data_IF_936449645765
#
_entry.id   IF_936449645765
#
_cell.length_a   1.000
_cell.length_b   1.000
_cell.length_c   1.000
_cell.angle_alpha   90.00
_cell.angle_beta   90.00
_cell.angle_gamma   90.00
#
_symmetry.space_group_name_H-M   'P 1'
#
loop_
_entity.id
_entity.type
_entity.pdbx_description
1 polymer ?
#
# COMPACT_ATOMS: atom_id res chain seq x y z
N UNK A 1 -19.35 3.30 -7.97
CA UNK A 1 -20.32 2.64 -7.72
C UNK A 1 -20.44 1.16 -8.31
N UNK A 2 -20.69 1.67 -9.80
CA UNK A 2 -19.91 0.24 -10.92
C UNK A 2 -19.32 -0.72 -10.18
N UNK A 3 -17.42 -0.12 -9.85
CA UNK A 3 -16.78 -0.69 -9.49
C UNK A 3 -16.62 -2.02 -8.24
N UNK A 4 -17.54 -1.35 -7.34
CA UNK A 4 -17.73 -2.07 -5.95
C UNK A 4 -18.49 -3.48 -6.76
N UNK A 5 -19.76 -3.42 -7.14
CA UNK A 5 -20.76 -3.92 -7.99
C UNK A 5 -19.84 -5.27 -8.78
N UNK A 6 -18.82 -4.78 -9.47
CA UNK A 6 -18.13 -5.72 -9.97
C UNK A 6 -17.01 -6.64 -8.67
N UNK A 7 -16.57 -6.09 -8.37
CA UNK A 7 -16.33 -6.68 -6.89
C UNK A 7 -16.78 -7.82 -6.41
N UNK A 8 -17.74 -7.09 -5.91
CA UNK A 8 -18.86 -8.12 -5.19
C UNK A 8 -19.22 -9.47 -6.16
N UNK A 9 -19.47 -9.16 -7.12
CA UNK A 9 -19.54 -10.19 -8.45
C UNK A 9 -18.65 -11.33 -8.31
N UNK A 10 -17.26 -10.82 -8.33
CA UNK A 10 -16.17 -12.01 -8.38
C UNK A 10 -15.50 -12.16 -7.22
N UNK A 11 -15.82 -11.57 -6.21
CA UNK A 11 -15.21 -11.98 -4.56
C UNK A 11 -15.18 -13.04 -4.42
N UNK A 12 -16.28 -13.82 -4.76
CA UNK A 12 -16.10 -15.56 -4.21
C UNK A 12 -14.93 -16.31 -5.07
N UNK A 13 -14.36 -15.98 -6.54
CA UNK A 13 -13.16 -16.81 -7.22
C UNK A 13 -12.19 -16.66 -6.02
N UNK A 14 -12.05 -15.68 -5.54
CA UNK A 14 -11.07 -15.08 -5.03
C UNK A 14 -11.27 -15.82 -3.37
N UNK A 15 -12.22 -15.48 -2.53
CA UNK A 15 -12.51 -16.37 -1.58
C UNK A 15 -12.36 -17.56 -1.63
N UNK A 16 -12.54 -18.56 -2.70
CA UNK A 16 -12.27 -19.89 -3.49
C UNK A 16 -10.94 -20.07 -3.48
N UNK A 17 -10.17 -18.97 -3.99
CA UNK A 17 -8.54 -19.28 -4.31
C UNK A 17 -7.71 -19.31 -3.04
N UNK A 18 -7.80 -18.29 -1.90
CA UNK A 18 -7.15 -17.92 -1.31
C UNK A 18 -7.76 -18.28 0.17
N UNK A 19 -8.70 -18.70 -0.25
CA UNK A 19 -9.64 -19.41 1.50
C UNK A 19 -9.50 -18.35 2.67
N UNK A 20 -9.88 -16.91 2.01
CA UNK A 20 -10.46 -15.65 2.56
C UNK A 20 -11.56 -15.77 2.33
N UNK A 21 -12.25 -14.96 3.74
CA UNK A 21 -13.59 -14.34 3.73
C UNK A 21 -13.48 -13.13 3.23
N UNK A 22 -13.83 -12.25 2.18
CA UNK A 22 -14.27 -11.06 1.68
C UNK A 22 -16.24 -10.23 1.99
N UNK A 23 -16.18 -9.47 2.92
CA UNK A 23 -17.34 -9.03 3.07
C UNK A 23 -17.69 -7.89 1.98
N UNK A 24 -18.90 -7.73 2.09
CA UNK A 24 -19.11 -6.67 0.84
C UNK A 24 -18.70 -5.30 1.26
N UNK A 25 -18.88 -4.99 2.45
CA UNK A 25 -17.98 -3.86 3.32
C UNK A 25 -16.49 -3.71 2.74
N UNK A 26 -15.89 -4.96 2.72
CA UNK A 26 -14.53 -4.77 2.12
C UNK A 26 -14.52 -4.76 1.05
N UNK A 27 -15.13 -4.59 0.24
CA UNK A 27 -15.13 -4.44 -1.90
C UNK A 27 -15.26 -2.97 -1.85
N UNK A 28 -16.18 -2.13 -0.89
CA UNK A 28 -16.36 -0.69 -1.00
C UNK A 28 -15.10 -0.42 -0.65
N UNK A 29 -14.42 -1.12 0.46
CA UNK A 29 -13.67 -0.12 1.11
C UNK A 29 -12.29 -0.28 0.52
N UNK A 30 -12.29 -1.45 -0.45
CA UNK A 30 -11.06 -1.89 -1.04
C UNK A 30 -11.18 -0.91 -2.82
N UNK A 31 -12.18 -0.43 -3.23
CA UNK A 31 -12.26 0.71 -4.01
C UNK A 31 -12.14 1.80 -3.67
N UNK A 32 -12.54 2.55 -2.42
CA UNK A 32 -11.91 3.62 -1.93
C UNK A 32 -10.46 4.15 -1.98
N UNK A 33 -10.11 3.16 -0.55
CA UNK A 33 -8.43 3.12 -0.63
C UNK A 33 -7.83 3.11 -2.16
N UNK A 34 -8.33 1.90 -2.89
CA UNK A 34 -7.31 2.09 -3.88
C UNK A 34 -7.26 3.15 -5.12
N UNK A 35 -8.77 3.97 -4.80
CA UNK A 35 -8.97 5.39 -5.57
C UNK A 35 -7.91 6.31 -5.00
N UNK A 36 -8.05 6.11 -3.64
CA UNK A 36 -7.88 7.41 -2.92
C UNK A 36 -5.99 7.30 -2.80
N UNK A 37 -5.41 6.18 -3.20
CA UNK A 37 -3.87 6.08 -2.66
C UNK A 37 -3.27 5.27 -3.95
N UNK A 38 -3.98 4.84 -5.09
CA UNK A 38 -3.35 4.20 -6.14
C UNK A 38 -3.67 5.01 -7.22
N UNK A 39 -2.73 5.53 -7.86
CA UNK A 39 -2.98 6.67 -8.77
C UNK A 39 -2.05 6.15 -10.08
N UNK A 40 -1.50 4.93 -10.14
CA UNK A 40 -0.82 4.89 -11.95
C UNK A 40 -1.68 3.74 -12.55
N UNK A 41 -2.98 3.23 -11.96
CA UNK A 41 -3.83 1.92 -12.78
C UNK A 41 -5.07 3.49 -12.61
N UNK A 42 -6.08 2.06 -13.27
CA UNK A 42 -7.82 2.35 -13.13
C UNK A 42 -8.42 1.54 -12.36
N UNK A 43 -9.64 1.95 -12.12
CA UNK A 43 -10.75 1.12 -11.26
C UNK A 43 -11.80 0.41 -12.74
N UNK A 44 -11.96 -1.10 -12.87
CA UNK A 44 -11.64 -1.57 -11.02
C UNK A 44 -10.85 -2.20 -11.12
N UNK A 45 -9.41 -2.21 -11.94
CA UNK A 45 -8.46 -3.38 -11.84
C UNK A 45 -7.58 -2.88 -10.91
N UNK A 46 -7.48 -1.67 -9.89
CA UNK A 46 -6.46 -1.44 -8.66
C UNK A 46 -7.19 -2.23 -7.85
N UNK A 47 -8.43 -2.17 -7.46
CA UNK A 47 -9.34 -2.82 -6.60
C UNK A 47 -9.26 -4.11 -6.55
N UNK A 48 -9.28 -4.83 -7.69
CA UNK A 48 -8.98 -6.12 -7.66
C UNK A 48 -7.66 -6.75 -7.43
N UNK A 49 -6.64 -6.48 -7.79
CA UNK A 49 -5.41 -6.09 -7.37
C UNK A 49 -5.04 -6.41 -6.06
N UNK A 50 -5.75 -4.87 -5.43
CA UNK A 50 -5.46 -4.78 -3.86
C UNK A 50 -6.24 -6.13 -3.15
N UNK A 51 -7.03 -6.33 -3.29
CA UNK A 51 -7.65 -7.54 -2.80
C UNK A 51 -7.04 -8.74 -3.07
N UNK A 52 -6.53 -9.14 -4.48
CA UNK A 52 -5.90 -10.33 -4.68
C UNK A 52 -4.47 -10.32 -3.75
N UNK A 53 -3.86 -9.00 -3.44
CA UNK A 53 -2.64 -9.21 -2.70
C UNK A 53 -2.86 -9.25 -1.61
N UNK A 54 -4.23 -8.31 -1.00
CA UNK A 54 -4.36 -8.21 0.29
C UNK A 54 -4.36 -9.85 0.93
N UNK A 55 -5.58 -10.71 0.20
CA UNK A 55 -5.71 -11.98 0.48
C UNK A 55 -4.85 -13.27 0.32
N UNK A 56 -4.07 -13.01 -0.75
CA UNK A 56 -2.67 -13.53 -0.60
C UNK A 56 -1.75 -13.52 0.82
N UNK A 57 -1.67 -11.98 1.97
CA UNK A 57 -1.38 -11.30 2.85
C UNK A 57 -1.33 -12.11 4.16
N UNK A 58 -2.90 -12.42 4.17
CA UNK A 58 -3.85 -13.01 4.96
C UNK A 58 -3.33 -14.28 4.95
N UNK A 59 -3.54 -14.97 3.82
CA UNK A 59 -3.51 -16.29 3.49
C UNK A 59 -1.61 -16.87 4.22
N UNK A 60 -0.97 -16.14 3.60
CA UNK A 60 0.25 -16.30 3.81
C UNK A 60 1.16 -16.23 5.55
N UNK A 61 0.29 -15.42 6.27
CA UNK A 61 0.26 -15.18 7.66
C UNK A 61 -0.46 -16.00 8.38
N UNK A 62 -1.66 -16.67 8.33
CA UNK A 62 -3.03 -17.66 8.48
C UNK A 62 -1.34 -18.64 9.30
N UNK A 63 -2.07 -19.06 10.33
CA UNK A 63 -0.94 -20.11 11.14
C UNK A 63 -1.78 -21.18 10.87
N UNK A 64 -3.26 -21.00 10.25
CA UNK A 64 -4.11 -21.82 10.15
C UNK A 64 -3.53 -23.06 8.59
N UNK A 65 -3.22 -21.64 8.18
CA UNK A 65 -2.88 -22.37 6.68
C UNK A 65 -1.52 -22.94 6.80
N UNK A 66 -0.61 -22.36 7.45
CA UNK A 66 0.62 -22.92 7.37
C UNK A 66 0.85 -24.07 7.90
N UNK A 67 -0.16 -24.47 9.26
CA UNK A 67 -0.42 -25.77 10.36
C UNK A 67 -0.69 -26.95 9.45
N UNK A 68 -2.01 -26.61 8.52
CA UNK A 68 -2.82 -27.81 6.95
C UNK A 68 -1.65 -27.59 6.31
N UNK A 69 -0.46 -26.93 5.66
CA UNK A 69 -0.03 -27.32 5.20
C UNK A 69 1.36 -28.18 5.52
N UNK A 70 1.41 -28.26 6.59
CA UNK A 70 2.69 -28.99 7.44
C UNK A 70 1.64 -30.19 7.44
N UNK A 71 0.63 -30.34 8.12
CA UNK A 71 -0.39 -31.54 8.70
C UNK A 71 -0.51 -32.33 7.07
N UNK A 72 -0.90 -31.49 5.68
CA UNK A 72 -0.99 -32.38 4.86
C UNK A 72 0.27 -33.23 4.01
N UNK A 73 1.16 -32.82 4.25
CA UNK A 73 2.85 -32.87 4.07
C UNK A 73 2.73 -34.29 4.74
N UNK A 74 2.48 -34.51 6.28
CA UNK A 74 3.01 -35.33 7.04
C UNK A 74 2.22 -36.44 6.67
N UNK A 75 1.06 -36.29 6.87
CA UNK A 75 -0.22 -37.26 5.85
C UNK A 75 0.73 -38.13 4.97
N UNK A 76 0.95 -36.85 3.88
CA UNK A 76 1.42 -38.13 2.15
C UNK A 76 2.73 -38.62 2.61
N UNK A 77 3.86 -38.33 3.77
CA UNK A 77 4.55 -38.93 4.18
C UNK A 77 4.66 -39.78 4.45
N UNK A 78 3.70 -39.87 5.95
CA UNK A 78 2.74 -41.56 6.41
C UNK A 78 2.41 -42.50 5.38
N UNK A 79 1.42 -41.78 4.91
CA UNK A 79 0.88 -42.79 3.48
C UNK A 79 1.90 -43.31 3.10
N UNK A 80 3.01 -42.57 1.88
CA UNK A 80 4.15 -43.28 1.18
C UNK A 80 4.62 -43.98 2.30
N UNK A 81 4.81 -44.08 3.08
CA UNK A 81 5.76 -45.14 4.33
C UNK A 81 5.08 -46.48 4.31
N UNK A 82 3.84 -46.27 4.63
CA UNK A 82 2.55 -47.10 5.05
C UNK A 82 2.64 -48.15 3.56
N UNK A 83 2.26 -47.36 2.41
CA UNK A 83 2.29 -48.32 0.79
C UNK A 83 3.61 -48.94 0.52
N UNK A 84 4.43 -48.45 0.86
CA UNK A 84 5.84 -48.73 0.58
C UNK A 84 6.23 -50.35 1.65
N UNK A 85 5.75 -50.42 2.93
CA UNK A 85 5.82 -50.96 3.69
C UNK A 85 5.13 -52.65 3.71
N UNK A 86 3.40 -52.30 2.78
CA UNK A 86 2.69 -52.74 2.10
C UNK A 86 2.65 -53.82 0.85
N UNK A 87 3.77 -52.90 0.13
CA UNK A 87 4.31 -53.29 -1.33
C UNK A 87 5.50 -53.59 -1.24
N UNK A 88 6.09 -54.16 -0.10
CA UNK A 88 7.66 -54.45 0.16
C UNK A 88 7.46 -55.95 0.03
N UNK A 89 7.48 -56.64 -0.98
CA UNK A 89 7.73 -58.28 -1.29
C UNK A 89 9.15 -58.41 -0.52
N UNK A 90 8.92 -59.99 -0.15
CA UNK A 90 10.19 -60.50 0.51
C UNK A 90 10.89 -60.58 -0.35
N UNK A 91 12.81 -60.27 -0.13
CA UNK A 91 13.87 -60.62 -0.43
C UNK A 91 14.02 -61.97 -1.01
N UNK A 92 14.18 -61.55 -2.45
CA UNK A 92 14.06 -63.26 -3.21
C UNK A 92 15.49 -64.05 -2.73
N UNK A 93 14.56 -65.34 -1.57
CA UNK A 93 15.53 -66.15 -0.87
C UNK A 93 15.11 -66.29 0.32
N UNK A 94 14.77 -65.17 1.16
CA UNK A 94 14.59 -65.50 2.54
C UNK A 94 12.79 -65.75 2.93
N UNK A 95 12.73 -66.71 3.58
CA UNK A 95 11.52 -66.78 4.43
C UNK A 95 11.28 -65.56 5.09
N UNK A 96 9.96 -64.76 5.29
CA UNK A 96 9.76 -63.97 6.07
C UNK A 96 9.61 -64.72 7.47
N UNK A 97 10.01 -64.90 8.70
CA UNK A 97 9.90 -65.09 9.73
C UNK A 97 8.87 -64.05 10.46
N UNK A 98 8.25 -64.93 11.12
CA UNK A 98 6.88 -64.63 12.04
C UNK A 98 7.32 -63.44 12.94
N UNK A 99 8.87 -63.30 13.45
CA UNK A 99 8.95 -61.88 13.83
C UNK A 99 8.84 -60.51 13.15
N UNK A 100 9.32 -61.00 11.93
CA UNK A 100 9.46 -60.08 11.20
C UNK A 100 7.80 -59.43 10.23
N UNK A 101 7.27 -60.41 10.06
CA UNK A 101 5.72 -59.82 10.19
C UNK A 101 5.44 -59.47 11.13
N UNK A 102 5.23 -59.50 12.30
CA UNK A 102 4.75 -59.25 13.43
C UNK A 102 5.09 -57.35 13.64
N UNK A 103 6.57 -57.30 13.36
CA UNK A 103 7.30 -56.33 13.52
C UNK A 103 6.58 -54.80 11.92
N UNK A 104 6.03 -55.88 10.76
CA UNK A 104 5.40 -54.68 10.32
C UNK A 104 4.40 -54.84 10.60
N UNK A 105 4.00 -55.51 10.61
CA UNK A 105 2.03 -55.06 11.14
C UNK A 105 2.10 -54.41 12.26
N UNK A 106 2.69 -54.54 13.07
CA UNK A 106 2.88 -53.55 14.45
C UNK A 106 2.88 -52.41 14.22
N UNK A 107 4.06 -51.62 12.91
CA UNK A 107 4.30 -50.48 12.01
C UNK A 107 3.35 -50.09 11.59
N UNK A 108 2.46 -50.41 10.52
CA UNK A 108 2.03 -50.30 9.74
C UNK A 108 0.95 -50.00 10.73
N UNK A 109 0.49 -50.86 11.60
CA UNK A 109 -0.49 -49.84 12.75
C UNK A 109 -0.24 -48.87 13.54
N UNK A 110 0.94 -48.72 13.67
CA UNK A 110 1.18 -47.18 14.07
C UNK A 110 1.11 -46.66 13.90
N UNK A 111 1.52 -46.11 12.11
CA UNK A 111 1.02 -45.32 11.19
C UNK A 111 0.14 -44.93 10.77
N UNK A 112 -0.99 -46.45 10.51
CA UNK A 112 -2.47 -45.88 10.19
C UNK A 112 -2.79 -45.08 12.20
N UNK A 113 -2.88 -45.14 12.98
CA UNK A 113 -2.79 -44.72 14.39
C UNK A 113 -2.75 -43.08 13.89
N UNK A 114 -1.09 -42.54 13.49
CA UNK A 114 -0.59 -41.24 13.12
C UNK A 114 -1.45 -40.78 11.99
N UNK A 115 -1.73 -41.31 10.90
CA UNK A 115 -2.95 -40.64 9.79
C UNK A 115 -3.80 -40.45 10.81
N UNK A 116 -4.78 -41.30 11.35
CA UNK A 116 -6.21 -40.73 12.07
C UNK A 116 -5.80 -39.90 12.84
N UNK A 117 -5.30 -39.88 13.56
CA UNK A 117 -4.80 -39.03 14.56
C UNK A 117 -4.38 -37.44 13.69
N UNK A 118 -3.11 -36.86 12.32
CA UNK A 118 -3.47 -36.00 11.66
C UNK A 118 -4.69 -35.57 10.71
N UNK A 119 -5.57 -36.54 10.60
CA UNK A 119 -6.57 -36.24 9.81
C UNK A 119 -7.79 -35.86 11.06
N UNK A 120 -7.91 -36.16 12.01
CA UNK A 120 -8.53 -35.33 12.88
C UNK A 120 -8.05 -34.38 13.65
N UNK A 121 -6.64 -33.81 13.41
CA UNK A 121 -6.30 -32.83 13.71
C UNK A 121 -6.48 -31.35 12.61
N UNK A 122 -6.72 -32.11 10.99
CA UNK A 122 -6.81 -31.57 10.00
C UNK A 122 -8.30 -31.03 10.00
N UNK A 123 -9.34 -31.82 10.30
CA UNK A 123 -10.75 -31.97 10.54
C UNK A 123 -11.09 -30.42 11.51
N UNK A 124 -10.58 -30.45 12.67
CA UNK A 124 -10.38 -29.56 13.50
C UNK A 124 -9.92 -28.40 13.30
N UNK A 125 -8.74 -28.24 12.13
CA UNK A 125 -8.78 -26.96 11.53
C UNK A 125 -9.53 -26.57 10.75
N UNK A 126 -10.07 -27.15 9.92
CA UNK A 126 -11.91 -26.42 9.06
C UNK A 126 -12.80 -25.84 9.73
N UNK A 127 -12.52 -26.69 11.24
CA UNK A 127 -13.97 -26.08 12.03
C UNK A 127 -13.16 -24.92 12.48
N UNK A 128 -11.91 -24.51 12.61
CA UNK A 128 -11.39 -23.37 13.25
C UNK A 128 -12.02 -21.64 12.70
N UNK A 129 -12.85 -21.86 11.63
CA UNK A 129 -12.85 -20.99 10.28
C UNK A 129 -12.46 -20.71 9.31
N UNK A 130 -12.95 -19.61 8.86
CA UNK A 130 -11.87 -18.95 7.45
C UNK A 130 -11.58 -17.86 7.70
N UNK A 131 -10.23 -17.22 7.53
CA UNK A 131 -9.99 -15.66 7.71
C UNK A 131 -10.45 -14.80 7.36
N UNK A 132 -10.92 -13.93 7.50
CA UNK A 132 -11.36 -12.32 7.55
C UNK A 132 -10.13 -11.55 6.79
N UNK A 133 -10.79 -10.86 5.64
CA UNK A 133 -10.19 -9.96 4.95
C UNK A 133 -10.56 -8.65 5.76
N UNK A 134 -9.70 -7.39 6.29
CA UNK A 134 -9.75 -6.57 7.07
C UNK A 134 -9.12 -5.18 6.49
N UNK A 135 -9.64 -4.38 6.73
CA UNK A 135 -9.30 -2.84 6.36
C UNK A 135 -7.51 -3.15 6.66
N UNK A 136 -7.23 -3.41 7.65
CA UNK A 136 -5.62 -3.41 8.06
C UNK A 136 -4.71 -4.52 7.37
N UNK A 137 -5.29 -5.14 6.59
CA UNK A 137 -4.51 -6.13 5.01
C UNK A 137 -4.62 -5.36 4.26
N UNK A 138 -5.77 -4.57 3.82
CA UNK A 138 -5.55 -3.79 2.76
C UNK A 138 -4.82 -2.91 3.08
N UNK A 139 -4.47 -1.80 3.66
CA UNK A 139 -3.88 -0.78 4.17
C UNK A 139 -1.88 -0.95 3.79
N UNK A 140 -2.12 -2.15 4.73
CA UNK A 140 -0.90 -2.63 4.48
C UNK A 140 0.04 -2.96 2.93
N UNK A 141 -1.20 -3.76 1.80
CA UNK A 141 -0.73 -3.73 0.65
C UNK A 141 -0.49 -2.09 0.39
N UNK A 142 -1.57 -1.31 0.67
CA UNK A 142 -0.97 -0.10 0.34
C UNK A 142 0.20 0.38 0.60
N UNK A 143 0.39 0.36 1.69
CA UNK A 143 1.94 0.50 2.70
C UNK A 143 2.64 0.25 1.58
N UNK A 144 3.19 -1.55 1.49
CA UNK A 144 4.02 -2.01 0.53
C UNK A 144 4.32 -1.33 -0.70
N UNK A 145 2.93 -0.72 -1.59
CA UNK A 145 2.95 -0.43 -2.85
C UNK A 145 3.72 1.19 -2.89
N UNK A 146 3.05 2.02 -2.03
CA UNK A 146 2.83 3.21 -2.09
C UNK A 146 3.65 3.89 -1.01
N UNK A 147 4.01 3.24 -0.08
CA UNK A 147 4.95 3.97 1.28
C UNK A 147 4.22 4.74 2.05
N UNK A 148 3.31 4.56 2.20
CA UNK A 148 2.56 5.42 2.87
C UNK A 148 1.73 4.47 4.50
N UNK A 149 2.53 5.18 5.42
CA UNK A 149 1.98 3.92 6.58
C UNK A 149 0.27 3.69 6.75
N UNK A 150 0.56 2.69 7.06
CA UNK A 150 -1.03 1.82 7.16
C UNK A 150 -1.67 2.78 8.57
N UNK A 151 -0.86 3.03 9.55
CA UNK A 151 -1.59 3.99 10.69
C UNK A 151 -2.41 4.87 10.04
N UNK A 152 -1.75 5.82 8.52
CA UNK A 152 -1.87 7.23 8.17
C UNK A 152 -3.32 6.49 7.32
N UNK A 153 -3.62 5.61 7.15
CA UNK A 153 -4.84 5.08 6.09
C UNK A 153 -6.02 4.98 6.59
N UNK A 154 -5.50 4.21 7.84
CA UNK A 154 -6.41 3.45 8.66
C UNK A 154 -7.27 4.82 9.65
N UNK A 155 -6.34 5.97 9.97
CA UNK A 155 -7.01 6.64 11.16
C UNK A 155 -7.95 7.86 10.23
N UNK A 156 -8.87 7.61 10.99
CA UNK A 156 -9.85 9.00 10.79
C UNK A 156 -9.42 10.43 10.37
N UNK A 157 -9.88 10.52 8.84
CA UNK A 157 -8.76 11.57 8.61
C UNK A 157 -9.39 13.17 8.84
N UNK A 158 -10.87 13.09 9.37
CA UNK A 158 -11.33 14.05 10.18
C UNK A 158 -10.59 14.32 11.43
N UNK A 159 -10.51 13.62 12.61
CA UNK A 159 -9.73 13.59 13.90
C UNK A 159 -8.63 13.98 13.48
N UNK A 160 -7.99 13.21 12.45
CA UNK A 160 -6.31 13.56 12.17
C UNK A 160 -6.47 15.53 11.86
N UNK A 161 -7.27 15.80 10.76
CA UNK A 161 -7.20 16.97 10.47
C UNK A 161 -7.97 18.03 11.78
N UNK A 162 -8.91 17.55 12.58
CA UNK A 162 -9.28 18.68 13.15
C UNK A 162 -8.24 18.42 14.43
N UNK A 163 -7.32 17.82 14.56
CA UNK A 163 -6.01 17.99 15.81
C UNK A 163 -4.78 18.92 14.88
N UNK A 164 -4.80 18.93 13.68
CA UNK A 164 -4.00 19.52 13.11
C UNK A 164 -3.15 20.41 13.62
N UNK A 165 -3.72 21.90 14.18
CA UNK A 165 -3.97 22.91 14.22
C UNK A 165 -3.04 22.82 15.86
N UNK A 166 -3.48 21.81 16.98
CA UNK A 166 -2.78 21.75 18.44
C UNK A 166 -1.37 21.15 17.78
N UNK A 167 -1.06 20.04 16.68
CA UNK A 167 0.46 19.74 17.03
C UNK A 167 1.38 20.85 15.98
N UNK A 168 0.54 21.39 15.29
CA UNK A 168 1.76 22.49 14.41
C UNK A 168 2.26 23.77 15.67
N UNK A 169 1.21 24.00 16.78
CA UNK A 169 1.73 24.75 17.09
C UNK A 169 2.77 23.96 18.66
N UNK A 170 2.58 23.14 18.70
CA UNK A 170 3.69 22.06 20.01
C UNK A 170 5.06 22.92 18.81
N UNK A 171 5.73 23.14 17.45
CA UNK A 171 6.63 23.34 17.07
C UNK A 171 6.70 24.43 16.34
N UNK A 172 5.51 25.14 16.22
CA UNK A 172 5.27 26.66 15.29
C UNK A 172 4.55 27.61 16.82
N UNK A 173 6.05 28.16 17.58
CA UNK A 173 5.55 29.08 18.22
C UNK A 173 5.72 30.63 17.68
N UNK A 174 4.42 31.53 18.03
CA UNK A 174 3.96 32.75 17.61
C UNK A 174 3.59 32.98 16.33
N UNK A 175 2.78 31.79 15.96
CA UNK A 175 2.27 32.13 14.19
C UNK A 175 0.74 31.27 14.42
N UNK A 176 0.48 31.72 15.46
CA UNK A 176 -0.97 31.26 15.74
C UNK A 176 -1.90 31.01 14.53
N UNK A 177 -2.39 32.94 13.57
CA UNK A 177 -3.20 33.10 13.22
C UNK A 177 -2.36 32.35 11.41
N UNK A 178 -1.65 32.20 11.01
CA UNK A 178 -1.04 31.32 10.13
C UNK A 178 -1.81 30.01 9.92
N UNK A 179 -1.09 29.32 11.31
CA UNK A 179 -1.16 27.93 11.41
C UNK A 179 -2.63 27.77 11.46
N UNK A 180 -3.63 28.92 11.76
CA UNK A 180 -5.14 28.38 11.95
C UNK A 180 -5.83 28.15 10.41
N UNK A 181 -5.27 29.68 9.40
CA UNK A 181 -5.03 29.93 8.27
C UNK A 181 -4.57 28.40 7.25
N UNK A 182 -3.77 27.75 7.22
CA UNK A 182 -3.24 27.03 6.60
C UNK A 182 -4.27 25.90 7.17
N UNK A 183 -4.30 25.33 8.60
CA UNK A 183 -5.39 23.87 8.82
C UNK A 183 -6.60 24.25 8.01
N UNK A 184 -7.13 25.85 8.58
CA UNK A 184 -8.72 25.90 7.97
C UNK A 184 -8.60 25.59 6.26
N UNK A 185 -7.54 26.26 5.57
CA UNK A 185 -7.77 25.84 4.10
C UNK A 185 -7.38 24.53 3.77
N UNK A 186 -6.63 23.92 4.63
CA UNK A 186 -7.09 22.02 4.14
C UNK A 186 -7.78 21.32 4.17
N UNK A 187 -8.77 21.64 5.90
CA UNK A 187 -10.15 21.60 6.20
C UNK A 187 -10.93 21.15 5.00
N UNK A 188 -11.00 22.86 4.48
CA UNK A 188 -12.04 22.77 3.50
C UNK A 188 -11.95 21.93 2.61
N UNK A 189 -10.32 21.70 1.99
CA UNK A 189 -10.07 21.25 0.58
C UNK A 189 -10.22 20.23 0.90
N UNK A 190 -10.42 19.32 1.95
CA UNK A 190 -10.60 17.27 2.04
C UNK A 190 -12.30 17.44 2.06
N UNK A 191 -12.86 18.32 2.64
CA UNK A 191 -14.63 18.40 2.60
C UNK A 191 -15.34 18.16 1.11
N UNK A 192 -14.40 18.43 0.46
CA UNK A 192 -14.86 17.97 -1.28
C UNK A 192 -15.66 18.77 -1.77
N UNK A 193 -15.96 20.14 -1.52
CA UNK A 193 -16.96 21.55 -1.79
C UNK A 193 -16.36 21.50 -2.89
N UNK A 194 -14.97 21.22 -3.57
CA UNK A 194 -14.65 22.18 -5.01
C UNK A 194 -14.96 20.65 -5.57
N UNK A 195 -15.58 21.18 -7.25
CA UNK A 195 -15.91 20.38 -8.12
C UNK A 195 -14.30 20.15 -9.09
N UNK A 196 -13.28 20.69 -8.90
CA UNK A 196 -12.22 20.26 -9.32
C UNK A 196 -10.96 19.75 -8.41
N UNK A 197 -10.21 19.09 -8.57
CA UNK A 197 -9.55 17.69 -7.70
C UNK A 197 -8.04 18.90 -7.95
N UNK A 198 -8.04 20.41 -7.26
CA UNK A 198 -7.08 21.09 -7.45
C UNK A 198 -6.09 20.90 -6.17
N UNK A 199 -4.76 21.02 -6.34
CA UNK A 199 -3.76 21.50 -5.18
C UNK A 199 -4.23 22.18 -4.53
N UNK A 200 -3.98 22.51 -2.94
CA UNK A 200 -4.33 23.33 -2.23
C UNK A 200 -2.96 24.40 -2.30
N UNK A 201 -3.08 25.39 -2.36
CA UNK A 201 -1.78 25.97 -2.51
C UNK A 201 -1.78 27.47 -1.58
N UNK A 202 -0.63 27.80 -1.34
CA UNK A 202 -0.17 28.81 0.06
C UNK A 202 0.44 29.69 -0.19
N UNK A 203 0.77 30.96 -0.48
CA UNK A 203 1.90 31.74 -0.51
C UNK A 203 2.01 32.49 1.12
N UNK A 204 3.52 31.93 1.64
CA UNK A 204 4.03 32.79 2.61
C UNK A 204 4.65 33.92 2.51
N UNK A 205 4.44 34.59 2.84
CA UNK A 205 5.32 35.98 2.90
C UNK A 205 5.47 36.29 4.55
N UNK A 206 6.79 36.96 4.47
CA UNK A 206 7.26 37.52 5.66
C UNK A 206 9.02 37.82 5.61
N UNK A 207 9.40 38.43 6.94
CA UNK A 207 11.00 38.25 6.82
C UNK A 207 11.39 37.02 7.13
N UNK A 208 12.94 37.15 7.04
CA UNK A 208 13.79 35.94 7.35
C UNK A 208 13.42 35.12 9.01
N UNK A 209 13.78 34.12 9.01
CA UNK A 209 13.68 33.83 10.02
C UNK A 209 12.60 33.05 10.91
N UNK A 210 11.15 33.74 10.18
CA UNK A 210 10.21 34.16 10.88
C UNK A 210 9.51 32.35 10.74
N UNK A 211 9.92 31.72 10.31
CA UNK A 211 9.17 29.98 10.73
C UNK A 211 8.87 29.12 9.43
N UNK A 212 9.02 30.35 8.57
CA UNK A 212 7.88 30.06 7.09
C UNK A 212 8.42 27.97 6.08
N UNK A 213 9.72 27.98 6.19
CA UNK A 213 10.10 26.70 5.91
C UNK A 213 9.86 25.67 6.89
N UNK A 214 9.99 26.55 8.12
CA UNK A 214 9.85 24.92 9.23
C UNK A 214 8.69 24.97 9.28
N UNK A 215 7.40 25.34 9.37
CA UNK A 215 5.83 25.27 9.02
C UNK A 215 5.65 24.45 7.93
N UNK A 216 5.80 24.84 6.54
CA UNK A 216 5.82 23.65 5.62
C UNK A 216 6.64 22.63 6.28
N UNK A 217 7.88 22.25 6.68
CA UNK A 217 8.05 20.82 7.20
C UNK A 217 7.46 19.84 8.06
N UNK A 218 6.86 20.85 9.02
CA UNK A 218 6.33 20.18 10.13
C UNK A 218 4.44 19.62 9.54
N UNK A 219 4.28 20.46 8.35
CA UNK A 219 2.96 20.41 7.62
C UNK A 219 3.24 18.96 6.91
N UNK A 220 4.25 19.25 6.47
CA UNK A 220 4.43 17.76 5.82
C UNK A 220 4.68 16.35 6.47
N UNK A 221 5.35 16.50 7.40
CA UNK A 221 5.67 15.19 8.32
C UNK A 221 4.10 15.10 9.11
N UNK A 222 3.23 15.92 9.22
CA UNK A 222 2.08 15.64 9.66
C UNK A 222 0.58 15.07 8.95
N UNK A 223 0.91 15.87 8.50
CA UNK A 223 0.19 14.90 7.54
C UNK A 223 0.21 13.73 6.49
N UNK A 224 1.99 13.43 6.40
CA UNK A 224 2.00 12.57 5.48
C UNK A 224 2.91 11.31 6.35
N UNK A 225 2.90 11.63 7.79
CA UNK A 225 3.80 10.76 8.93
C UNK A 225 5.13 10.16 7.86
N UNK A 226 5.66 11.38 7.45
CA UNK A 226 7.04 10.96 6.51
C UNK A 226 7.24 12.24 6.46
N UNK A 227 8.72 12.40 7.17
CA UNK A 227 9.81 13.83 6.10
C UNK A 227 10.13 13.81 4.87
N UNK A 228 10.03 12.73 4.50
CA UNK A 228 10.38 12.78 2.64
C UNK A 228 9.47 13.04 2.34
N UNK A 229 7.87 12.99 2.34
CA UNK A 229 7.01 13.43 1.89
C UNK A 229 7.42 15.07 1.46
N UNK A 230 7.86 15.95 1.51
CA UNK A 230 8.57 17.27 1.28
C UNK A 230 9.33 17.16 0.12
N UNK A 231 8.86 17.38 -0.64
CA UNK A 231 9.83 18.09 -2.08
C UNK A 231 9.64 19.11 -2.11
N UNK A 232 11.28 19.34 -1.97
CA UNK A 232 11.93 20.79 -2.05
C UNK A 232 12.01 21.04 -3.22
N UNK A 233 12.15 21.91 -3.53
CA UNK A 233 12.75 23.37 -4.84
C UNK A 233 13.27 24.52 -4.30
N UNK A 234 14.33 24.93 -4.43
CA UNK A 234 15.27 26.16 -4.16
C UNK A 234 15.35 26.82 -5.64
N UNK A 235 14.51 27.84 -5.99
CA UNK A 235 14.05 28.77 -6.54
C UNK A 235 15.47 29.48 -7.28
N UNK A 236 16.33 29.47 -6.84
CA UNK A 236 17.91 30.28 -6.62
C UNK A 236 18.49 29.19 -8.26
N UNK A 237 18.56 27.88 -8.07
CA UNK A 237 18.72 27.11 -9.18
C UNK A 237 18.23 27.34 -10.05
N UNK A 238 16.62 27.93 -10.60
CA UNK A 238 16.04 28.10 -11.61
C UNK A 238 15.88 29.53 -12.09
N UNK A 239 17.18 30.24 -11.93
CA UNK A 239 17.47 31.77 -12.53
C UNK A 239 17.60 31.69 -13.74
N UNK A 240 18.46 30.59 -14.25
CA UNK A 240 18.12 31.24 -16.11
C UNK A 240 16.94 30.50 -17.07
N UNK A 241 17.14 30.81 -17.95
CA UNK A 241 15.88 30.18 -19.04
C UNK A 241 15.71 28.89 -19.12
N UNK A 242 17.19 28.25 -19.13
CA UNK A 242 16.98 26.93 -19.50
C UNK A 242 16.64 26.00 -18.40
N UNK A 243 16.55 26.59 -17.13
CA UNK A 243 15.75 25.84 -15.74
C UNK A 243 14.75 25.33 -16.18
N UNK A 244 13.70 25.52 -16.88
CA UNK A 244 12.02 25.16 -17.00
C UNK A 244 12.17 23.42 -17.85
N UNK A 245 13.07 23.44 -18.49
CA UNK A 245 13.59 22.03 -19.11
C UNK A 245 14.08 21.21 -17.85
N UNK A 246 14.66 21.24 -16.52
CA UNK A 246 14.63 21.11 -15.57
C UNK A 246 13.85 20.63 -14.94
N UNK A 247 12.56 21.22 -14.71
CA UNK A 247 11.47 21.32 -13.97
C UNK A 247 10.91 19.86 -14.67
N UNK A 248 10.39 20.54 -15.86
CA UNK A 248 8.96 19.33 -16.82
C UNK A 248 10.12 18.49 -17.45
N UNK A 249 11.37 18.51 -18.25
CA UNK A 249 11.93 17.68 -18.66
C UNK A 249 12.19 18.72 -20.30
N UNK A 250 13.23 18.37 -21.12
CA UNK A 250 13.56 18.64 -22.58
C UNK A 250 12.46 18.48 -23.39
N UNK A 251 12.12 19.70 -24.27
CA UNK A 251 11.16 19.09 -25.46
C UNK A 251 12.06 17.37 -26.66
N UNK A 252 10.73 17.21 -27.27
CA UNK A 252 11.61 16.38 -28.57
C UNK A 252 12.71 16.86 -29.24
N UNK A 253 14.15 15.98 -29.33
CA UNK A 253 15.11 16.99 -29.78
C UNK A 253 16.32 17.47 -29.50
N UNK A 254 16.19 18.09 -27.75
CA UNK A 254 16.92 18.74 -27.10
C UNK A 254 17.89 17.68 -26.54
N UNK A 255 18.39 18.00 -25.68
CA UNK A 255 19.77 17.26 -25.16
C UNK A 255 18.88 17.02 -23.96
N UNK A 256 19.21 16.08 -23.63
CA UNK A 256 18.28 15.73 -22.16
C UNK A 256 17.13 14.84 -22.46
N UNK A 257 16.31 14.65 -23.60
CA UNK A 257 15.15 14.26 -23.41
C UNK A 257 14.58 13.81 -22.96
N UNK A 258 15.77 12.42 -22.86
CA UNK A 258 15.29 11.14 -22.33
C UNK A 258 15.36 11.04 -20.42
N UNK A 259 15.68 12.64 -20.20
CA UNK A 259 15.77 12.76 -18.51
C UNK A 259 14.14 13.38 -18.87
N UNK A 260 13.93 12.64 -17.12
CA UNK A 260 11.98 13.14 -17.05
C UNK A 260 12.57 14.85 -16.24
N UNK A 261 11.19 15.18 -15.90
CA UNK A 261 11.52 17.03 -15.39
C UNK A 261 11.79 15.98 -13.61
N UNK A 262 12.59 17.52 -13.03
CA UNK A 262 13.13 16.75 -11.35
C UNK A 262 11.80 16.93 -10.81
N UNK A 263 10.90 17.73 -11.41
CA UNK A 263 9.74 18.07 -10.36
C UNK A 263 8.71 17.22 -10.88
N UNK A 264 8.15 16.24 -12.03
CA UNK A 264 7.57 15.83 -12.21
C UNK A 264 8.00 14.02 -12.08
N UNK A 265 9.07 13.87 -12.49
CA UNK A 265 9.52 12.35 -11.58
C UNK A 265 9.48 12.23 -10.28
N UNK A 266 9.89 13.24 -9.19
CA UNK A 266 9.68 13.41 -7.98
C UNK A 266 7.94 13.05 -7.36
N UNK A 267 7.25 13.72 -7.99
CA UNK A 267 6.09 14.06 -7.84
C UNK A 267 5.14 12.23 -8.67
N UNK A 268 5.44 12.13 -9.57
CA UNK A 268 5.32 10.61 -9.79
C UNK A 268 5.71 9.58 -8.81
N UNK A 269 6.96 9.84 -8.18
CA UNK A 269 7.75 8.68 -6.97
C UNK A 269 6.59 8.58 -6.13
N UNK A 270 6.18 9.98 -5.48
CA UNK A 270 5.61 10.74 -3.99
C UNK A 270 4.72 11.02 -4.50
N UNK A 271 3.22 10.45 -4.72
CA UNK A 271 2.03 11.34 -5.50
C UNK A 271 1.21 12.39 -4.24
N UNK A 272 1.60 11.92 -3.22
CA UNK A 272 1.10 12.10 -1.73
C UNK A 272 2.37 12.80 -0.83
N UNK A 273 2.69 14.72 -1.11
CA UNK A 273 3.26 14.79 -1.26
C UNK A 273 3.12 16.80 -1.17
N UNK A 274 4.05 17.19 -0.40
CA UNK A 274 3.75 18.83 -0.17
C UNK A 274 5.50 19.48 -1.13
N UNK A 275 4.64 20.20 -1.79
CA UNK A 275 5.86 20.61 -2.82
C UNK A 275 5.98 22.18 -2.41
N UNK A 276 7.62 22.43 -2.22
CA UNK A 276 8.03 23.66 -1.62
C UNK A 276 8.53 24.33 -2.44
N UNK A 277 8.65 25.50 -2.98
CA UNK A 277 9.34 26.06 -4.12
C UNK A 277 9.43 27.39 -3.15
N UNK A 278 11.00 27.28 -2.88
CA UNK A 278 11.71 28.00 -1.83
C UNK A 278 12.32 29.48 -2.32
N UNK A 279 12.67 30.86 -1.95
CA UNK A 279 13.12 31.61 -2.73
C UNK A 279 12.02 32.06 -3.99
N UNK A 280 11.39 31.97 -4.14
CA UNK A 280 10.31 31.90 -5.20
C UNK A 280 10.42 33.12 -6.29
N UNK A 281 11.04 34.02 -5.26
CA UNK A 281 11.49 35.79 -6.00
C UNK A 281 12.41 35.74 -6.76
N UNK A 282 13.31 34.56 -6.59
CA UNK A 282 14.62 34.50 -7.24
C UNK A 282 14.75 33.59 -8.53
N UNK A 283 13.17 33.06 -8.77
CA UNK A 283 12.47 31.95 -9.99
C UNK A 283 12.71 32.63 -11.50
N UNK A 284 12.99 32.27 -12.53
CA UNK A 284 12.94 33.03 -13.69
C UNK A 284 11.29 33.13 -14.02
N UNK A 285 10.70 33.70 -14.93
CA UNK A 285 9.73 34.05 -15.47
C UNK A 285 8.42 32.71 -16.16
N UNK A 286 9.55 32.20 -17.08
CA UNK A 286 8.98 31.41 -17.40
C UNK A 286 9.26 30.02 -16.74
N UNK A 287 9.66 29.81 -15.10
CA UNK A 287 9.31 28.92 -14.38
C UNK A 287 8.14 29.49 -13.71
N UNK A 288 7.94 30.48 -13.09
CA UNK A 288 6.61 30.79 -12.73
C UNK A 288 5.40 30.89 -13.69
N UNK A 289 5.40 31.13 -15.08
CA UNK A 289 4.36 30.67 -15.46
C UNK A 289 3.97 28.79 -15.72
N UNK A 290 4.91 28.42 -16.22
CA UNK A 290 4.48 26.87 -15.07
C UNK A 290 4.01 26.59 -13.85
N UNK A 291 4.43 27.83 -12.66
CA UNK A 291 3.91 27.32 -11.50
C UNK A 291 1.95 27.87 -11.62
N UNK A 292 1.61 28.95 -12.11
CA UNK A 292 0.52 29.34 -12.59
C UNK A 292 -0.35 28.36 -13.78
N UNK A 293 0.45 27.86 -14.16
CA UNK A 293 -0.25 26.37 -14.90
C UNK A 293 -0.96 25.53 -13.70
N UNK A 294 -0.07 24.74 -12.73
CA UNK A 294 -0.53 24.55 -11.61
C UNK A 294 -1.40 24.65 -11.04
N UNK A 295 -1.34 25.56 -10.46
CA UNK A 295 -2.11 26.59 -9.80
C UNK A 295 -3.95 26.85 -10.75
N UNK A 296 -4.01 26.89 -11.79
CA UNK A 296 -5.09 27.27 -12.37
C UNK A 296 -5.85 25.80 -13.06
N UNK A 297 -5.21 24.66 -13.75
CA UNK A 297 -5.63 23.52 -13.81
C UNK A 297 -5.05 22.89 -13.01
N UNK A 298 -4.33 22.65 -11.95
CA UNK A 298 -3.82 21.35 -10.87
C UNK A 298 -3.37 20.22 -11.74
N UNK A 299 -2.43 20.55 -12.73
CA UNK A 299 -1.66 19.75 -13.18
C UNK A 299 -0.89 19.79 -13.97
N UNK A 300 0.49 19.49 -14.45
CA UNK A 300 1.76 19.87 -15.44
C UNK A 300 1.38 18.20 -16.47
N UNK A 301 1.77 19.29 -17.71
CA UNK A 301 2.34 17.97 -18.25
C UNK A 301 3.92 18.34 -18.62
N UNK A 302 4.33 16.91 -18.83
CA UNK A 302 6.01 16.84 -19.00
C UNK A 302 6.19 16.22 -20.75
N UNK A 303 7.39 16.57 -20.66
CA UNK A 303 7.64 16.39 -21.77
C UNK A 303 7.81 14.83 -22.98
N UNK A 304 6.99 14.72 -21.66
CA UNK A 304 6.51 12.70 -22.55
C UNK A 304 5.75 12.45 -22.26
N UNK A 305 4.31 13.37 -22.01
CA UNK A 305 3.07 13.78 -22.37
C UNK A 305 2.58 13.14 -20.83
#
# INVERSE_FOLDING_TARGET
EDSVEILKGIKRYYEDFHGVRISDEMCAEAVRLSERYITDRFLPDKAIDLIDEACSDVNLKSRIFIRRAELQKDLDDLRFERENLMSADAPAGETLTDELLDKRYARIAELRSKEMQREQELASLELEGIPELTEENLARVIELWTKIPASSIREDEFERLANLGGRLREHIIGQDEAVDAVCSAIKRSRVGLKAKRKPTSFIFVGGTGVGKTELVKRLAADLFDSPESLIRLDMSEFMEKFSVSRIIGSPPGYVGYDEAGQLTEKIRRKPYSVVLFDEIEKAHPDVLNILLQILDDGRITDSQG
#
